data_IF_842160430048
#
_entry.id   IF_842160430048
#
_cell.length_a   1.000
_cell.length_b   1.000
_cell.length_c   1.000
_cell.angle_alpha   90.00
_cell.angle_beta   90.00
_cell.angle_gamma   90.00
#
_symmetry.space_group_name_H-M   'P 1'
#
loop_
_entity.id
_entity.type
_entity.pdbx_description
1 polymer ?
#
# COMPACT_ATOMS: atom_id res chain seq x y z
N UNK A 1 10.35 -3.66 -6.10
CA UNK A 1 9.60 -3.81 -4.61
C UNK A 1 9.93 -5.30 -4.24
N UNK A 2 9.88 -5.52 -2.93
CA UNK A 2 9.84 -6.84 -2.83
C UNK A 2 8.49 -7.61 -3.01
N UNK A 3 8.23 -8.93 -2.91
CA UNK A 3 7.12 -9.75 -3.09
C UNK A 3 5.75 -9.54 -1.90
N UNK A 4 6.59 -9.38 -1.04
CA UNK A 4 5.89 -9.03 0.01
C UNK A 4 5.04 -7.80 0.26
N UNK A 5 5.95 -6.73 0.10
CA UNK A 5 5.72 -5.40 0.17
C UNK A 5 4.22 -5.50 -1.32
N UNK A 6 4.16 -6.00 -2.50
CA UNK A 6 3.50 -6.13 -3.17
C UNK A 6 2.30 -6.84 -2.66
N UNK A 7 2.12 -7.97 -2.18
CA UNK A 7 1.17 -8.44 -1.06
C UNK A 7 0.75 -7.66 -0.41
N UNK A 8 1.34 -6.91 0.25
CA UNK A 8 0.45 -5.89 1.49
C UNK A 8 -0.02 -4.66 1.05
N UNK A 9 0.40 -4.31 -0.11
CA UNK A 9 -0.36 -2.90 -1.10
C UNK A 9 -1.48 -3.55 -1.63
N UNK A 10 -1.38 -4.84 -2.12
CA UNK A 10 -2.65 -5.56 -3.06
C UNK A 10 -3.18 -5.64 -1.90
N UNK A 11 -3.20 -5.93 -0.66
CA UNK A 11 -4.45 -6.44 0.63
C UNK A 11 -4.70 -4.81 1.05
N UNK A 12 -3.74 -3.80 1.36
CA UNK A 12 -4.59 -2.54 1.40
C UNK A 12 -5.28 -1.93 0.47
N UNK A 13 -4.97 -2.45 -0.79
CA UNK A 13 -5.81 -1.72 -1.57
C UNK A 13 -7.53 -2.09 -1.87
N UNK A 14 -7.05 -3.25 -1.07
CA UNK A 14 -8.99 -3.82 -0.75
C UNK A 14 -9.93 -3.13 0.34
N UNK A 15 -8.62 -2.44 1.17
CA UNK A 15 -9.72 -2.08 2.33
C UNK A 15 -10.24 -0.87 1.94
N UNK A 16 -11.34 -0.51 2.91
CA UNK A 16 -12.68 1.00 2.66
C UNK A 16 -11.62 2.40 3.03
N UNK A 17 -11.14 3.13 2.64
CA UNK A 17 -10.69 4.18 2.82
C UNK A 17 -11.63 4.96 3.03
N UNK A 18 -11.66 6.30 4.16
CA UNK A 18 -12.21 7.73 3.74
C UNK A 18 -12.10 7.98 2.39
N UNK A 19 -13.14 8.58 1.96
CA UNK A 19 -13.21 9.17 0.74
C UNK A 19 -12.15 10.85 1.19
N UNK A 20 -11.32 11.06 0.15
CA UNK A 20 -10.28 12.12 -0.41
C UNK A 20 -9.17 11.92 0.78
N UNK A 21 -9.15 10.54 1.77
CA UNK A 21 -8.15 10.39 2.30
C UNK A 21 -6.75 10.62 1.62
N UNK A 22 -5.75 10.77 2.69
CA UNK A 22 -4.29 10.85 2.38
C UNK A 22 -3.94 9.17 2.00
N UNK A 23 -4.53 8.33 2.57
CA UNK A 23 -3.83 6.62 3.03
C UNK A 23 -4.67 5.94 1.17
N UNK A 24 -5.96 6.63 1.48
CA UNK A 24 -6.46 6.48 -0.07
C UNK A 24 -5.66 6.51 -1.30
N UNK A 25 -5.56 8.05 -1.42
CA UNK A 25 -4.13 8.67 -2.54
C UNK A 25 -3.48 7.88 -2.40
N UNK A 26 -2.34 7.67 -1.57
CA UNK A 26 -1.02 6.96 -1.05
C UNK A 26 -1.50 5.36 -1.95
N UNK A 27 -2.06 4.55 -1.64
CA UNK A 27 -2.30 3.10 -1.60
C UNK A 27 -2.21 2.44 -2.95
N UNK A 28 -3.25 3.38 -3.63
CA UNK A 28 -3.35 3.63 -4.95
C UNK A 28 -2.44 4.06 -5.49
N UNK A 29 -1.78 5.07 -5.84
CA UNK A 29 -0.49 4.92 -6.17
C UNK A 29 0.89 4.30 -6.22
N UNK A 30 0.92 3.89 -4.78
CA UNK A 30 1.60 2.30 -4.91
C UNK A 30 1.31 0.97 -5.64
N UNK A 31 -0.11 0.66 -5.53
CA UNK A 31 -0.77 0.00 -6.45
C UNK A 31 -0.82 0.07 -8.08
N UNK A 32 -0.67 1.32 -8.48
CA UNK A 32 -0.79 1.90 -10.00
C UNK A 32 1.06 1.59 -10.32
N UNK A 33 2.17 1.46 -9.18
CA UNK A 33 3.40 1.68 -9.19
C UNK A 33 3.60 0.22 -9.39
N UNK A 34 3.08 -0.71 -8.46
CA UNK A 34 3.56 -2.30 -8.56
C UNK A 34 2.91 -2.76 -9.51
N UNK A 35 2.18 -1.93 -10.38
CA UNK A 35 1.27 -3.07 -11.64
C UNK A 35 2.14 -2.34 -12.95
N UNK A 36 2.91 -1.58 -12.81
CA UNK A 36 3.51 -0.45 -13.79
C UNK A 36 4.94 -0.50 -13.91
N UNK A 37 5.29 -0.87 -13.05
CA UNK A 37 6.66 -0.94 -12.49
C UNK A 37 7.30 -1.78 -11.33
N UNK A 38 6.68 -3.14 -11.14
CA UNK A 38 7.31 -4.05 -10.23
C UNK A 38 8.95 -4.30 -9.67
N UNK A 39 9.93 -3.76 -10.61
CA UNK A 39 11.14 -3.84 -10.19
C UNK A 39 11.42 -2.32 -9.38
N UNK A 40 10.32 -1.27 -9.35
CA UNK A 40 10.74 -0.01 -9.12
C UNK A 40 11.02 -0.44 -7.34
N UNK A 41 12.00 -0.01 -6.61
CA UNK A 41 11.90 0.17 -5.25
C UNK A 41 11.51 1.40 -4.65
N UNK A 42 10.88 0.64 -3.01
CA UNK A 42 10.02 1.74 -2.37
C UNK A 42 11.15 2.28 -2.03
N UNK A 43 11.20 3.82 -1.45
CA UNK A 43 11.76 4.50 -0.47
C UNK A 43 11.58 4.01 0.91
N UNK A 44 12.39 4.01 2.15
CA UNK A 44 12.27 3.72 3.84
C UNK A 44 10.84 4.47 4.15
N UNK A 45 10.68 5.74 3.87
CA UNK A 45 9.66 6.43 4.45
C UNK A 45 8.12 5.83 3.73
N UNK A 46 8.57 5.52 2.68
CA UNK A 46 7.35 4.38 1.68
C UNK A 46 6.72 3.01 2.40
N UNK A 47 7.69 2.96 2.58
CA UNK A 47 7.89 1.02 3.50
C UNK A 47 7.15 1.41 4.53
N UNK A 48 7.75 2.33 5.67
CA UNK A 48 7.57 3.04 7.21
C UNK A 48 5.76 3.07 6.56
N UNK A 49 5.33 3.68 6.31
CA UNK A 49 4.04 4.44 5.71
C UNK A 49 3.26 3.08 5.08
N UNK A 50 3.75 2.08 4.51
CA UNK A 50 2.58 0.81 4.26
C UNK A 50 2.46 0.18 5.41
N UNK A 51 3.53 -0.22 6.22
CA UNK A 51 3.98 -0.78 7.38
C UNK A 51 2.48 -0.02 8.63
N UNK A 52 2.30 1.09 8.57
CA UNK A 52 1.47 1.67 9.39
C UNK A 52 0.60 1.82 9.26
N UNK A 53 0.03 1.66 7.91
CA UNK A 53 -1.20 1.93 7.22
C UNK A 53 -1.49 0.36 7.39
N UNK A 54 -0.93 -1.16 7.07
CA UNK A 54 -1.04 -2.36 7.31
C UNK A 54 -1.76 -2.49 8.90
N UNK A 55 -1.30 -1.78 9.71
CA UNK A 55 -1.27 -2.04 10.89
C UNK A 55 -2.77 -1.66 11.90
N UNK A 56 -2.98 0.02 10.80
CA UNK A 56 -4.09 0.67 10.44
C UNK A 56 -5.37 0.40 10.72
N UNK A 57 -5.45 -0.24 9.31
CA UNK A 57 -6.16 -1.00 8.65
C UNK A 57 -6.45 -2.69 8.22
N UNK A 58 -5.71 -3.15 9.57
CA UNK A 58 -5.33 -4.72 9.88
C UNK A 58 -7.01 -5.48 10.26
N UNK A 59 -7.67 -4.63 10.77
CA UNK A 59 -9.20 -5.32 10.49
C UNK A 59 -9.55 -5.62 9.78
N UNK A 60 -9.11 -4.80 8.25
CA UNK A 60 -9.73 -5.45 7.18
C UNK A 60 -9.25 -5.98 6.20
N UNK A 61 -8.33 -6.13 6.38
CA UNK A 61 -7.08 -7.27 5.60
C UNK A 61 -7.40 -8.79 5.98
N UNK A 62 -8.37 -9.58 4.77
CA UNK A 62 -8.05 -10.80 5.29
C UNK A 62 -7.19 -11.69 5.62
#
# INVERSE_FOLDING_TARGET
>A
MTPEQIEKINKLAGCTFKPGSWDKRFVRSLKESSEQTPNKELSVKQIEWVDKLTYKYRRQIP
#
